data_IF_483304204706
#
_entry.id   IF_483304204706
#
_cell.length_a   1.000
_cell.length_b   1.000
_cell.length_c   1.000
_cell.angle_alpha   90.00
_cell.angle_beta   90.00
_cell.angle_gamma   90.00
#
_symmetry.space_group_name_H-M   'P 1'
#
loop_
_entity.id
_entity.type
_entity.pdbx_description
1 polymer ?
#
# COMPACT_ATOMS: atom_id res chain seq x y z
N UNK A 1 -36.44 -6.75 -13.74
CA UNK A 1 -36.78 -6.97 -12.24
C UNK A 1 -36.00 -5.59 -11.41
N UNK A 2 -36.99 -5.18 -10.36
CA UNK A 2 -36.86 -4.22 -9.83
C UNK A 2 -35.11 -4.27 -9.20
N UNK A 3 -34.15 -3.19 -10.13
CA UNK A 3 -32.81 -3.47 -8.63
C UNK A 3 -33.40 -3.03 -7.77
N UNK A 4 -32.96 -3.50 -6.53
CA UNK A 4 -32.82 -3.15 -5.27
C UNK A 4 -31.65 -2.39 -4.87
N UNK A 5 -31.83 -1.29 -5.24
CA UNK A 5 -30.84 -0.20 -5.10
C UNK A 5 -30.72 0.09 -3.71
N UNK A 6 -29.31 -0.24 -2.93
CA UNK A 6 -28.53 0.27 -1.40
C UNK A 6 -28.41 1.94 -1.87
N UNK A 7 -28.98 2.68 -0.47
CA UNK A 7 -28.27 3.81 -0.38
C UNK A 7 -27.31 3.82 0.48
N UNK A 8 -26.65 4.67 0.25
CA UNK A 8 -25.25 5.02 0.86
C UNK A 8 -24.53 6.36 0.67
N UNK A 9 -23.80 7.01 1.80
CA UNK A 9 -23.11 8.19 1.48
C UNK A 9 -21.49 7.94 1.15
N UNK A 10 -21.10 9.22 0.01
CA UNK A 10 -19.60 8.79 -0.34
C UNK A 10 -19.45 10.41 -0.25
N UNK A 11 -18.41 10.50 0.60
CA UNK A 11 -17.98 12.01 0.87
C UNK A 11 -18.76 12.97 0.80
N UNK A 12 -19.95 12.43 1.44
CA UNK A 12 -21.37 13.61 1.92
C UNK A 12 -22.41 13.29 0.77
N UNK A 13 -22.11 12.67 -0.08
CA UNK A 13 -23.40 12.52 -0.91
C UNK A 13 -24.15 11.29 -0.98
N UNK A 14 -25.38 11.52 -1.47
CA UNK A 14 -25.99 9.90 -1.58
C UNK A 14 -25.84 9.67 -2.87
N UNK A 15 -25.35 8.36 -2.54
CA UNK A 15 -24.99 6.97 -3.79
C UNK A 15 -26.04 6.40 -3.52
N UNK A 16 -26.67 5.81 -4.60
CA UNK A 16 -27.70 4.61 -4.73
C UNK A 16 -26.76 3.60 -6.28
N UNK A 17 -26.57 2.25 -5.27
CA UNK A 17 -26.07 1.23 -6.18
C UNK A 17 -26.67 -0.22 -5.85
N UNK A 18 -26.47 -1.13 -6.55
CA UNK A 18 -26.73 -2.52 -6.28
C UNK A 18 -25.63 -3.44 -5.29
N UNK A 19 -26.17 -3.86 -4.40
CA UNK A 19 -25.42 -4.55 -3.44
C UNK A 19 -24.38 -5.03 -4.18
N UNK A 20 -23.91 -5.68 -5.08
CA UNK A 20 -23.06 -6.54 -5.88
C UNK A 20 -21.95 -5.52 -5.87
N UNK A 21 -22.31 -4.12 -6.30
CA UNK A 21 -21.54 -3.71 -6.60
C UNK A 21 -20.05 -3.05 -5.40
N UNK A 22 -18.99 -2.84 -6.11
CA UNK A 22 -18.09 -2.28 -4.60
C UNK A 22 -18.20 -0.92 -4.22
N UNK A 23 -17.83 -0.35 -3.53
CA UNK A 23 -18.04 1.43 -3.37
C UNK A 23 -17.06 2.05 -4.03
N UNK A 24 -15.92 1.40 -4.77
CA UNK A 24 -15.55 2.36 -6.48
C UNK A 24 -16.37 2.19 -7.24
N UNK A 25 -16.92 0.97 -7.54
CA UNK A 25 -18.32 1.06 -8.75
C UNK A 25 -19.22 1.61 -8.44
N UNK A 26 -19.82 1.69 -7.26
CA UNK A 26 -20.92 2.73 -6.93
C UNK A 26 -20.52 3.73 -7.67
N UNK A 27 -19.00 4.22 -6.87
CA UNK A 27 -18.85 5.64 -6.82
C UNK A 27 -18.50 6.07 -8.80
N UNK A 28 -18.15 4.65 -9.22
CA UNK A 28 -18.04 5.23 -10.69
C UNK A 28 -19.54 5.65 -11.00
N UNK A 29 -20.50 4.98 -10.85
CA UNK A 29 -21.53 5.05 -11.57
C UNK A 29 -22.52 6.18 -10.54
N UNK A 30 -22.20 6.86 -9.85
CA UNK A 30 -22.81 7.91 -8.79
C UNK A 30 -22.88 9.09 -10.00
N UNK A 31 -22.04 9.33 -11.26
CA UNK A 31 -22.27 10.54 -12.13
C UNK A 31 -21.10 11.55 -12.03
N UNK A 32 -19.94 11.34 -11.11
CA UNK A 32 -19.09 12.61 -10.79
C UNK A 32 -17.87 11.68 -11.48
N UNK A 33 -16.83 12.59 -11.75
CA UNK A 33 -15.65 11.96 -12.62
C UNK A 33 -14.80 11.65 -11.96
N UNK A 34 -13.94 10.49 -11.91
CA UNK A 34 -13.29 9.85 -11.05
C UNK A 34 -11.65 10.86 -10.88
N UNK A 35 -11.48 11.38 -10.76
CA UNK A 35 -10.03 12.40 -10.76
C UNK A 35 -9.10 12.04 -9.86
N UNK A 36 -9.58 11.24 -8.83
CA UNK A 36 -8.70 10.76 -7.61
C UNK A 36 -8.91 9.39 -7.07
N UNK A 37 -8.22 9.15 -6.16
CA UNK A 37 -8.67 7.70 -4.99
C UNK A 37 -8.64 6.63 -5.71
N UNK A 38 -8.56 5.99 -7.49
CA UNK A 38 -8.67 5.57 -8.26
C UNK A 38 -7.27 4.93 -8.96
N UNK A 39 -7.13 3.56 -9.53
CA UNK A 39 -6.52 2.94 -9.49
C UNK A 39 -6.63 1.57 -10.23
N UNK A 40 -6.28 0.29 -9.96
CA UNK A 40 -6.42 -0.95 -10.87
C UNK A 40 -8.09 -1.33 -10.75
N UNK A 41 -9.03 -0.78 -9.85
CA UNK A 41 -10.57 -0.67 -10.00
C UNK A 41 -11.01 -2.16 -9.61
N UNK A 42 -10.49 -2.88 -9.14
CA UNK A 42 -10.95 -3.93 -8.10
C UNK A 42 -9.93 -5.35 -7.75
N UNK A 43 -8.98 -4.98 -8.00
CA UNK A 43 -7.99 -5.91 -7.76
C UNK A 43 -6.94 -5.74 -6.49
N UNK A 44 -7.09 -4.72 -5.71
CA UNK A 44 -6.78 -4.22 -4.34
C UNK A 44 -5.14 -4.03 -4.44
N UNK A 45 -4.91 -4.22 -5.54
CA UNK A 45 -3.03 -4.20 -5.53
C UNK A 45 -2.36 -2.63 -5.44
N UNK A 46 -3.38 -1.75 -5.92
CA UNK A 46 -2.18 -0.11 -6.26
C UNK A 46 -2.42 0.11 -5.36
N UNK A 47 -3.32 -0.29 -3.87
CA UNK A 47 -3.98 0.96 -3.04
C UNK A 47 -4.45 2.19 -3.11
N UNK A 48 -4.63 2.45 -3.92
CA UNK A 48 -5.03 4.21 -4.07
C UNK A 48 -6.39 4.34 -4.00
N UNK A 49 -7.17 3.36 -3.91
CA UNK A 49 -8.85 3.44 -3.34
C UNK A 49 -9.06 3.13 -1.66
N UNK A 50 -7.80 3.68 -1.05
CA UNK A 50 -8.50 4.01 0.67
C UNK A 50 -9.06 4.73 0.85
N UNK A 51 -10.35 4.08 1.60
CA UNK A 51 -10.93 4.88 2.50
C UNK A 51 -11.18 4.79 3.66
N UNK A 52 -12.26 5.57 4.44
CA UNK A 52 -12.41 5.05 6.13
C UNK A 52 -13.97 4.90 5.78
N UNK A 53 -14.55 3.94 6.42
CA UNK A 53 -16.09 3.34 6.04
C UNK A 53 -16.46 3.17 7.40
N UNK A 54 -17.92 3.21 7.63
CA UNK A 54 -18.51 3.34 8.67
C UNK A 54 -20.13 2.75 8.07
N UNK A 55 -20.26 1.39 9.15
CA UNK A 55 -21.36 0.95 8.48
C UNK A 55 -22.94 1.71 9.19
N UNK A 56 -24.27 1.33 9.08
CA UNK A 56 -25.34 1.86 9.94
C UNK A 56 -25.48 0.91 10.65
N UNK A 57 -25.84 2.19 11.91
CA UNK A 57 -25.81 2.03 13.28
C UNK A 57 -24.49 1.53 13.97
N UNK A 58 -23.57 1.55 13.74
CA UNK A 58 -22.02 1.26 13.98
C UNK A 58 -21.36 2.26 14.50
N UNK A 59 -20.74 2.64 15.55
CA UNK A 59 -20.05 3.73 16.02
C UNK A 59 -18.64 3.60 15.65
N UNK A 60 -18.19 2.61 15.61
CA UNK A 60 -16.28 2.39 14.87
C UNK A 60 -16.39 3.03 13.05
N UNK A 61 -15.13 3.43 12.91
CA UNK A 61 -14.85 3.60 11.83
C UNK A 61 -13.78 2.76 11.31
N UNK A 62 -13.69 2.10 10.18
CA UNK A 62 -12.63 1.45 9.70
C UNK A 62 -12.25 1.31 8.20
N UNK A 63 -11.38 1.06 8.47
CA UNK A 63 -10.19 1.58 6.96
C UNK A 63 -10.15 0.33 5.85
N UNK A 64 -10.71 0.67 5.10
CA UNK A 64 -10.99 -0.45 3.54
C UNK A 64 -9.89 0.35 2.34
N UNK A 65 -10.56 -1.36 1.54
CA UNK A 65 -10.10 -0.70 -0.03
C UNK A 65 -11.61 -0.25 -0.48
N UNK A 66 -11.63 0.41 -1.27
CA UNK A 66 -13.40 0.83 -1.80
C UNK A 66 -12.95 -0.64 -3.17
N UNK A 67 -12.82 -0.55 -3.55
CA UNK A 67 -12.24 -1.48 -5.00
C UNK A 67 -12.86 -3.41 -4.32
N UNK A 68 -12.16 -3.41 -2.60
CA UNK A 68 -12.81 -4.77 -2.77
C UNK A 68 -13.52 -5.08 -1.43
N UNK A 69 -14.40 -3.74 -0.78
CA UNK A 69 -15.47 -3.88 -0.03
C UNK A 69 -16.86 -3.98 -0.63
N UNK A 70 -17.99 -4.41 -0.59
CA UNK A 70 -19.46 -4.26 -0.89
C UNK A 70 -20.05 -3.14 -0.60
N UNK A 71 -20.53 -2.78 -1.18
CA UNK A 71 -21.12 -1.78 -0.08
C UNK A 71 -22.93 -2.27 0.46
N UNK A 72 -23.32 -1.24 1.54
CA UNK A 72 -24.10 -1.90 2.48
C UNK A 72 -25.03 -0.27 2.18
N UNK A 73 -26.32 -0.97 2.93
CA UNK A 73 -27.63 0.20 3.50
C UNK A 73 -26.88 1.13 4.41
N UNK A 74 -26.98 2.49 4.21
CA UNK A 74 -26.39 3.12 5.02
C UNK A 74 -25.09 3.57 5.36
N UNK A 75 -24.57 2.85 4.33
CA UNK A 75 -22.95 2.72 4.95
C UNK A 75 -22.46 3.84 4.43
N UNK A 76 -21.96 4.48 5.60
CA UNK A 76 -20.78 6.16 4.93
C UNK A 76 -19.47 5.72 4.65
N UNK A 77 -19.06 6.26 3.32
CA UNK A 77 -17.83 6.26 2.61
C UNK A 77 -17.06 7.49 2.88
N UNK A 78 -15.87 7.64 3.19
CA UNK A 78 -15.14 9.06 2.96
C UNK A 78 -13.50 8.15 2.85
N UNK A 79 -13.34 8.60 1.16
CA UNK A 79 -12.36 8.96 0.48
C UNK A 79 -10.87 9.36 1.44
N UNK A 80 -9.74 8.88 1.97
CA UNK A 80 -8.30 9.50 2.26
C UNK A 80 -7.56 10.31 1.22
N UNK A 81 -7.57 11.74 0.92
CA UNK A 81 -6.32 12.06 0.58
C UNK A 81 -5.15 11.85 1.16
N UNK A 82 -3.88 11.30 0.18
CA UNK A 82 -2.73 11.11 1.15
C UNK A 82 -1.82 12.11 1.13
N UNK A 83 -1.39 13.15 2.14
CA UNK A 83 -0.76 13.98 2.29
C UNK A 83 0.82 13.46 2.00
N UNK A 84 1.45 14.88 1.18
CA UNK A 84 2.90 13.90 0.89
C UNK A 84 3.53 14.51 2.56
N UNK A 85 3.95 13.91 3.46
CA UNK A 85 4.75 14.74 4.42
C UNK A 85 5.61 15.68 3.87
N UNK A 86 6.35 16.36 4.75
CA UNK A 86 7.61 17.12 4.65
C UNK A 86 8.90 16.77 4.46
N UNK A 87 8.85 15.93 5.39
CA UNK A 87 10.19 15.26 5.12
C UNK A 87 9.90 13.82 4.47
N UNK A 88 10.37 13.69 3.14
CA UNK A 88 10.66 12.39 2.37
C UNK A 88 11.76 11.58 2.58
N UNK A 89 11.41 10.51 2.83
CA UNK A 89 13.16 9.54 3.48
C UNK A 89 13.43 9.33 2.14
N UNK A 90 14.98 9.32 2.36
CA UNK A 90 15.87 9.44 0.69
C UNK A 90 17.07 8.37 1.04
N UNK A 91 17.44 7.23 0.67
CA UNK A 91 18.44 6.35 0.60
C UNK A 91 18.66 6.18 -1.00
N UNK A 92 20.11 5.62 -1.17
CA UNK A 92 20.25 5.46 -2.20
C UNK A 92 20.58 3.80 -2.42
N UNK A 93 19.79 2.77 -2.98
CA UNK A 93 19.63 1.52 -2.86
C UNK A 93 21.23 0.92 -3.29
N UNK A 94 21.96 1.82 -4.30
CA UNK A 94 23.29 1.17 -4.65
C UNK A 94 24.23 1.30 -3.61
N UNK A 95 24.15 2.72 -2.80
CA UNK A 95 25.07 2.43 -1.49
C UNK A 95 25.00 1.68 -0.84
N UNK A 96 24.01 0.63 -0.62
CA UNK A 96 23.48 -0.60 0.36
C UNK A 96 25.04 -1.35 0.24
N UNK A 97 25.20 -1.46 1.36
CA UNK A 97 26.50 -2.09 1.96
C UNK A 97 26.46 -3.41 2.43
N UNK A 98 27.45 -4.79 2.58
CA UNK A 98 27.07 -5.89 2.65
C UNK A 98 26.51 -6.21 4.08
N UNK A 99 25.73 -5.09 4.59
CA UNK A 99 24.55 -5.57 5.71
C UNK A 99 24.66 -5.00 7.21
N UNK A 100 25.94 -4.81 7.12
CA UNK A 100 26.64 -4.67 8.87
C UNK A 100 26.25 -3.58 9.28
N UNK A 101 25.92 -2.14 8.25
CA UNK A 101 25.68 -1.11 8.93
C UNK A 101 24.05 -0.81 8.37
N UNK A 102 23.15 -1.28 7.89
CA UNK A 102 21.73 -1.56 7.89
C UNK A 102 20.92 -1.12 9.18
N UNK A 103 20.99 -1.47 10.44
CA UNK A 103 20.73 -0.52 11.84
C UNK A 103 21.10 0.87 12.04
N UNK A 104 22.24 1.49 11.12
CA UNK A 104 23.00 2.62 11.34
C UNK A 104 22.05 3.54 10.11
N UNK A 105 21.92 2.79 9.27
CA UNK A 105 21.00 3.37 7.71
C UNK A 105 19.67 3.65 8.02
N UNK A 106 19.09 2.40 8.83
CA UNK A 106 17.61 2.59 9.22
C UNK A 106 17.53 3.88 10.15
N UNK A 107 18.37 4.17 11.14
CA UNK A 107 18.43 4.49 11.96
C UNK A 107 18.40 6.36 11.66
N UNK A 108 19.24 6.40 10.33
CA UNK A 108 19.22 7.72 9.41
C UNK A 108 18.17 8.21 8.67
N UNK A 109 17.53 7.07 8.25
CA UNK A 109 16.48 6.98 6.85
C UNK A 109 15.21 7.35 7.79
N UNK A 110 15.19 6.70 8.83
CA UNK A 110 13.84 6.42 9.68
C UNK A 110 14.09 6.58 10.82
N UNK A 111 14.59 7.62 11.74
CA UNK A 111 14.89 7.73 12.72
C UNK A 111 14.12 7.71 14.38
N UNK A 112 12.47 7.75 13.03
CA UNK A 112 11.08 7.37 14.35
C UNK A 112 10.32 6.32 14.70
N UNK A 113 11.52 5.38 13.44
CA UNK A 113 11.09 3.10 13.81
C UNK A 113 10.88 3.66 14.92
N UNK A 114 12.59 3.89 15.82
CA UNK A 114 12.72 3.67 17.24
C UNK A 114 11.98 3.56 18.25
N UNK A 115 10.73 4.55 17.95
CA UNK A 115 9.66 5.06 18.52
C UNK A 115 8.32 4.45 19.05
N UNK A 116 8.19 3.18 18.17
CA UNK A 116 7.46 2.27 18.03
C UNK A 116 6.97 1.91 19.68
N UNK A 117 5.85 2.45 19.81
CA UNK A 117 4.75 2.10 21.15
C UNK A 117 3.89 0.34 21.40
N UNK A 118 4.11 -0.40 20.18
CA UNK A 118 3.34 -1.60 20.48
C UNK A 118 1.79 -1.00 20.02
N UNK A 119 0.87 -0.05 19.81
CA UNK A 119 -0.27 -0.05 20.06
C UNK A 119 -1.23 -0.17 19.35
N UNK A 120 -0.81 -1.34 18.15
CA UNK A 120 -1.44 -1.73 17.43
C UNK A 120 -2.66 -1.39 16.30
N UNK A 121 -2.48 0.02 15.70
CA UNK A 121 -3.48 0.98 15.58
C UNK A 121 -2.80 0.62 13.56
N UNK A 122 -1.59 0.48 13.02
CA UNK A 122 -1.07 -0.09 11.84
C UNK A 122 -1.95 -1.19 11.54
N UNK A 123 -1.48 -2.52 12.78
CA UNK A 123 -2.25 -3.41 12.30
C UNK A 123 -3.65 -3.62 11.72
N UNK A 124 -4.90 -2.49 12.84
CA UNK A 124 -5.80 -2.19 12.56
C UNK A 124 -6.00 -1.98 11.52
N UNK A 125 -5.57 -0.58 10.87
CA UNK A 125 -5.56 0.13 9.59
C UNK A 125 -5.21 -0.65 8.25
N UNK A 126 -4.47 -1.80 8.74
CA UNK A 126 -4.03 -2.73 7.29
C UNK A 126 -5.20 -3.51 6.60
N UNK A 127 -5.54 -3.13 5.22
CA UNK A 127 -6.88 -3.67 4.62
C UNK A 127 -6.29 -5.03 4.12
N UNK A 128 -5.07 -5.54 4.37
CA UNK A 128 -4.37 -6.44 3.82
C UNK A 128 -4.07 -7.63 4.95
N UNK A 129 -4.12 -7.04 6.06
CA UNK A 129 -4.00 -7.61 7.10
C UNK A 129 -2.85 -8.19 7.80
N UNK A 130 -2.12 -7.21 7.55
CA UNK A 130 -0.68 -7.52 7.97
C UNK A 130 -0.17 -7.16 9.30
N UNK A 131 0.91 -7.84 9.83
CA UNK A 131 1.29 -7.86 11.25
C UNK A 131 2.40 -6.95 10.95
N UNK A 132 1.73 -5.30 10.50
CA UNK A 132 2.73 -4.08 10.58
C UNK A 132 3.17 -4.08 11.99
N UNK A 133 3.34 -3.43 13.09
CA UNK A 133 3.46 -3.41 14.27
C UNK A 133 4.77 -4.37 13.96
N UNK A 134 4.78 -5.92 14.14
CA UNK A 134 5.80 -6.58 13.82
C UNK A 134 7.09 -6.25 13.28
N UNK A 135 6.05 -6.55 12.14
CA UNK A 135 7.07 -5.58 10.79
C UNK A 135 8.13 -4.42 11.33
N UNK A 136 7.64 -3.70 11.76
CA UNK A 136 8.37 -2.46 12.36
C UNK A 136 9.26 -2.85 13.45
N UNK A 137 8.38 -3.45 14.37
CA UNK A 137 9.44 -4.36 15.54
C UNK A 137 10.90 -5.23 15.00
N UNK A 138 10.61 -5.96 13.68
CA UNK A 138 12.03 -6.66 12.86
C UNK A 138 12.73 -5.54 12.49
N UNK A 139 12.38 -4.75 11.80
CA UNK A 139 13.43 -3.63 11.34
C UNK A 139 14.14 -3.16 12.41
N UNK A 140 13.50 -2.33 13.65
CA UNK A 140 14.09 -2.00 14.51
C UNK A 140 15.30 -3.04 15.25
N UNK A 141 14.61 -4.24 15.28
CA UNK A 141 15.94 -5.20 15.61
C UNK A 141 16.67 -5.80 15.03
N UNK A 142 16.67 -5.52 13.36
CA UNK A 142 17.86 -5.38 12.36
C UNK A 142 17.62 -6.98 11.51
N UNK A 143 15.61 -7.84 12.06
CA UNK A 143 15.43 -8.86 11.45
C UNK A 143 14.77 -8.65 9.74
N UNK A 144 15.41 -7.40 9.07
CA UNK A 144 15.43 -7.08 7.34
C UNK A 144 14.69 -8.40 6.83
N UNK A 145 15.32 -9.48 7.37
CA UNK A 145 14.91 -10.89 6.31
C UNK A 145 13.51 -11.20 6.39
N UNK A 146 12.92 -10.93 7.80
CA UNK A 146 11.23 -11.21 8.52
C UNK A 146 10.71 -10.11 7.90
N UNK A 147 11.49 -8.67 7.94
CA UNK A 147 10.22 -7.75 7.99
C UNK A 147 10.06 -7.62 6.35
N UNK A 148 10.89 -8.15 5.58
CA UNK A 148 10.51 -8.09 3.86
C UNK A 148 9.61 -8.74 3.87
N UNK A 149 9.17 -10.21 4.49
CA UNK A 149 8.24 -11.10 4.48
C UNK A 149 6.82 -10.56 4.77
N UNK A 150 7.14 -9.83 5.92
CA UNK A 150 5.79 -9.13 6.84
C UNK A 150 5.16 -8.03 5.70
N UNK A 151 6.05 -7.40 5.03
CA UNK A 151 5.45 -6.23 4.02
C UNK A 151 5.75 -6.79 2.76
N UNK A 152 5.64 -7.82 2.53
CA UNK A 152 5.60 -8.60 0.86
C UNK A 152 4.64 -7.88 0.33
N UNK A 153 3.24 -8.32 1.00
CA UNK A 153 2.01 -8.54 0.35
C UNK A 153 1.76 -6.39 0.65
N UNK A 154 2.38 -5.82 1.31
CA UNK A 154 2.14 -4.18 1.35
C UNK A 154 1.88 -3.40 -0.09
N UNK A 155 0.15 -3.24 -0.60
CA UNK A 155 0.17 -2.71 -1.59
C UNK A 155 0.08 -1.12 -1.39
N UNK A 156 1.24 -0.58 -0.53
CA UNK A 156 1.58 0.86 -0.67
C UNK A 156 0.20 1.65 -0.44
N UNK A 157 -0.74 1.09 0.06
CA UNK A 157 -2.20 2.08 0.71
C UNK A 157 -2.29 3.31 2.16
N UNK A 158 -0.74 3.63 2.48
CA UNK A 158 -0.58 4.30 3.29
C UNK A 158 -1.42 4.83 4.76
N UNK A 159 -2.35 3.63 4.59
CA UNK A 159 -3.43 3.59 6.03
C UNK A 159 -2.66 3.53 6.96
N UNK A 160 -1.67 2.60 7.44
CA UNK A 160 -1.04 2.29 8.56
C UNK A 160 0.34 3.67 8.86
N UNK A 161 0.23 4.04 7.87
CA UNK A 161 1.35 5.82 8.00
C UNK A 161 0.10 6.83 8.74
N UNK A 162 -1.25 6.97 8.17
CA UNK A 162 -2.02 7.77 8.57
C UNK A 162 -2.56 7.56 9.97
N UNK A 163 -2.75 5.82 10.47
CA UNK A 163 -2.74 5.48 11.81
C UNK A 163 -1.72 5.42 13.30
N UNK A 164 -0.37 6.08 12.25
CA UNK A 164 0.58 5.65 13.68
C UNK A 164 0.70 7.08 14.21
N UNK A 165 0.47 7.00 15.39
CA UNK A 165 0.69 8.31 16.51
C UNK A 165 2.01 8.65 16.81
N UNK A 166 3.09 7.79 16.60
CA UNK A 166 4.72 8.18 16.17
C UNK A 166 5.42 8.48 14.93
N UNK A 167 4.21 9.02 13.98
CA UNK A 167 4.24 9.35 12.29
C UNK A 167 5.56 8.44 11.84
N UNK A 168 6.06 7.34 12.37
CA UNK A 168 6.34 5.85 11.92
C UNK A 168 5.24 6.08 10.41
N UNK A 169 6.61 5.82 9.21
CA UNK A 169 5.60 5.47 7.93
C UNK A 169 5.98 3.75 7.95
N UNK A 170 4.70 2.93 8.13
CA UNK A 170 5.66 1.61 8.53
C UNK A 170 5.85 1.23 7.20
N UNK A 171 4.63 1.43 6.20
CA UNK A 171 5.02 0.72 4.74
C UNK A 171 6.24 1.23 4.01
N UNK A 172 6.52 2.24 4.27
CA UNK A 172 7.70 3.10 3.86
C UNK A 172 8.93 2.35 4.19
N UNK A 173 8.83 1.86 5.77
CA UNK A 173 10.05 1.33 6.27
C UNK A 173 10.06 0.01 6.36
N UNK A 174 9.05 -1.02 5.97
CA UNK A 174 8.48 -2.06 4.82
C UNK A 174 9.21 -2.03 3.88
N UNK A 175 9.15 -1.13 2.79
CA UNK A 175 9.32 -0.76 2.04
C UNK A 175 10.98 -0.69 1.69
N UNK A 176 11.66 0.26 2.37
CA UNK A 176 13.47 -0.12 2.60
C UNK A 176 13.78 -1.77 2.44
N UNK A 177 13.44 -2.14 3.91
CA UNK A 177 13.10 -3.44 4.25
C UNK A 177 13.27 -4.41 3.14
N UNK A 178 12.58 -4.34 2.15
CA UNK A 178 12.37 -4.78 0.85
C UNK A 178 13.46 -5.01 0.21
N UNK A 179 13.48 -4.12 -0.14
CA UNK A 179 14.81 -3.24 -0.87
C UNK A 179 16.29 -3.59 -0.40
N UNK A 180 16.48 -3.15 0.65
CA UNK A 180 17.73 -3.59 0.99
C UNK A 180 17.99 -5.23 1.44
N UNK A 181 17.13 -6.26 1.69
CA UNK A 181 17.43 -7.54 1.47
C UNK A 181 17.16 -7.41 -0.44
N UNK A 182 16.17 -7.37 -1.27
CA UNK A 182 16.46 -7.19 -2.40
C UNK A 182 17.70 -7.08 -3.32
N UNK A 183 18.39 -5.88 -3.16
CA UNK A 183 19.89 -5.47 -3.48
C UNK A 183 20.85 -6.42 -2.87
N UNK A 184 20.93 -7.47 -1.88
CA UNK A 184 21.76 -8.42 -1.59
C UNK A 184 21.03 -9.68 -2.09
N UNK A 185 19.97 -9.76 -2.53
CA UNK A 185 19.35 -11.20 -2.89
C UNK A 185 20.48 -11.79 -4.03
N UNK A 186 20.53 -13.12 -4.36
CA UNK A 186 21.23 -13.92 -5.49
C UNK A 186 19.86 -13.35 -7.02
N UNK A 187 20.55 -12.93 -7.78
CA UNK A 187 19.87 -13.03 -8.89
C UNK A 187 18.94 -14.14 -9.17
N UNK A 188 17.73 -14.50 -9.72
CA UNK A 188 16.87 -15.50 -10.14
C UNK A 188 18.26 -16.18 -11.09
N UNK A 189 18.10 -17.25 -11.60
CA UNK A 189 18.46 -18.01 -12.57
C UNK A 189 18.27 -17.71 -14.03
N UNK A 190 16.68 -17.46 -13.63
CA UNK A 190 15.82 -17.11 -15.13
C UNK A 190 16.54 -15.84 -15.30
N UNK A 191 16.94 -14.84 -14.38
CA UNK A 191 17.16 -13.39 -14.85
C UNK A 191 18.65 -13.30 -15.36
N UNK A 192 19.73 -14.33 -14.97
CA UNK A 192 20.80 -13.94 -15.44
C UNK A 192 21.00 -15.06 -16.66
N UNK A 193 20.02 -16.01 -16.63
CA UNK A 193 19.78 -16.58 -18.37
C UNK A 193 19.66 -15.59 -19.44
N UNK A 194 18.68 -14.78 -19.14
CA UNK A 194 17.93 -13.92 -19.84
C UNK A 194 18.57 -12.64 -20.30
N UNK A 195 19.50 -11.76 -19.28
CA UNK A 195 20.69 -10.99 -19.25
C UNK A 195 21.67 -11.46 -20.03
N UNK A 196 22.28 -12.73 -19.93
CA UNK A 196 22.85 -13.78 -21.07
C UNK A 196 22.59 -13.87 -22.09
N UNK A 197 21.19 -14.32 -22.10
CA UNK A 197 20.42 -14.20 -23.67
C UNK A 197 20.81 -12.84 -24.18
N UNK A 198 20.36 -11.87 -23.90
CA UNK A 198 20.46 -10.38 -24.09
C UNK A 198 21.99 -10.06 -24.85
N UNK A 199 23.41 -10.22 -23.63
CA UNK A 199 24.35 -10.07 -23.79
C UNK A 199 25.15 -10.74 -24.92
N UNK A 200 24.79 -12.05 -25.61
CA UNK A 200 25.17 -12.61 -26.50
C UNK A 200 24.46 -12.70 -27.72
N UNK A 201 23.68 -11.64 -28.15
CA UNK A 201 22.52 -11.44 -29.22
C UNK A 201 21.50 -12.42 -29.71
N UNK A 202 21.44 -13.70 -28.77
CA UNK A 202 20.64 -14.83 -28.96
C UNK A 202 18.95 -14.16 -28.12
N UNK A 203 19.13 -13.28 -27.70
CA UNK A 203 17.86 -12.35 -27.84
C UNK A 203 17.91 -11.23 -28.29
N UNK A 204 17.33 -10.50 -29.02
CA UNK A 204 17.13 -9.22 -29.29
C UNK A 204 16.56 -8.34 -28.33
N UNK A 205 16.06 -7.16 -28.11
CA UNK A 205 15.30 -6.27 -27.49
C UNK A 205 15.09 -4.98 -28.18
N UNK A 206 13.65 -5.48 -29.12
CA UNK A 206 13.57 -4.53 -30.00
C UNK A 206 12.71 -3.88 -29.42
N UNK A 207 13.35 -2.12 -29.00
CA UNK A 207 12.80 -0.96 -28.03
C UNK A 207 11.50 -0.57 -29.86
N UNK A 208 10.54 -0.48 -30.04
CA UNK A 208 9.64 0.41 -31.05
C UNK A 208 10.51 1.79 -30.51
N UNK A 209 11.46 2.54 -31.96
CA UNK A 209 11.84 4.05 -31.66
C UNK A 209 10.36 4.18 -32.27
N UNK A 210 10.11 5.07 -30.71
CA UNK A 210 8.70 6.04 -30.96
C UNK A 210 9.02 6.88 -32.24
N UNK A 211 8.46 6.81 -33.04
CA UNK A 211 8.29 7.68 -34.30
C UNK A 211 7.60 8.98 -33.83
N UNK A 212 8.69 9.97 -33.60
CA UNK A 212 8.72 11.75 -33.13
C UNK A 212 8.31 12.15 -34.41
#
# INVERSE_FOLDING_TARGET
MSENLLTLTIDGHEVKASADSSIIQAYARSGSAITANVGCMGQGVCGSCRCMIRKEGEREVTTALACETKVEEGMQVSFLDYFIPEHIQYYDVSEVGDGWNWLDDTAKAFPEAQNCRHCGGCNRACPKGLEVENGVAQVVSGDFGAAALTFDQCVMCNLCTLSCPEHIRPNHLGLFARRMKAARTLRPVDLMRRLREIDSGKMKVEFEEEAM
#
